data_IF_803207054115
#
_entry.id   IF_803207054115
#
_cell.length_a   1.000
_cell.length_b   1.000
_cell.length_c   1.000
_cell.angle_alpha   90.00
_cell.angle_beta   90.00
_cell.angle_gamma   90.00
#
_symmetry.space_group_name_H-M   'P 1'
#
loop_
_entity.id
_entity.type
_entity.pdbx_description
1 polymer ?
#
# COMPACT_ATOMS: atom_id res chain seq x y z
N UNK A 1 24.93 12.58 -5.56
CA UNK A 1 23.56 12.61 -4.99
C UNK A 1 22.56 12.14 -5.50
N UNK A 2 21.09 11.88 -4.47
CA UNK A 2 19.92 10.60 -4.56
C UNK A 2 18.99 11.87 -4.30
N UNK A 3 18.51 12.07 -5.33
CA UNK A 3 17.06 12.86 -5.73
C UNK A 3 15.95 12.25 -5.58
N UNK A 4 14.48 12.29 -4.81
CA UNK A 4 13.81 12.20 -4.79
C UNK A 4 12.54 13.20 -5.24
N UNK A 5 11.41 12.82 -6.51
CA UNK A 5 10.67 13.32 -7.04
C UNK A 5 9.26 12.88 -7.32
N UNK A 6 8.25 13.39 -6.62
CA UNK A 6 6.91 13.50 -6.94
C UNK A 6 6.71 13.40 -8.22
N UNK A 7 6.20 12.43 -8.74
CA UNK A 7 5.44 12.38 -10.41
C UNK A 7 3.86 13.01 -10.33
N UNK A 8 2.95 12.59 -9.27
CA UNK A 8 1.60 12.91 -9.65
C UNK A 8 0.59 11.95 -8.75
N UNK A 9 -0.58 11.62 -8.77
CA UNK A 9 -1.45 10.72 -8.69
C UNK A 9 -2.39 10.59 -9.94
N UNK A 10 -2.94 9.19 -9.69
CA UNK A 10 -3.25 8.51 -11.13
C UNK A 10 -4.68 7.78 -10.65
N UNK A 11 -5.70 8.19 -11.49
CA UNK A 11 -6.95 7.75 -10.66
C UNK A 11 -7.41 6.55 -11.54
N UNK A 12 -7.81 5.17 -10.54
CA UNK A 12 -6.98 3.62 -11.19
C UNK A 12 -8.49 3.58 -11.42
N UNK A 13 -8.94 3.00 -12.15
CA UNK A 13 -10.86 2.30 -12.98
C UNK A 13 -10.62 1.24 -12.65
N UNK A 14 -9.36 0.12 -12.98
CA UNK A 14 -8.94 -1.09 -13.03
C UNK A 14 -8.46 -1.06 -12.19
N UNK A 15 -8.54 -2.15 -10.62
CA UNK A 15 -7.52 -2.64 -9.49
C UNK A 15 -6.85 -3.76 -9.57
N UNK A 16 -7.06 -4.76 -10.68
CA UNK A 16 -6.62 -5.55 -10.66
C UNK A 16 -4.96 -5.34 -11.00
N UNK A 17 -4.24 -6.80 -10.65
CA UNK A 17 -2.49 -6.61 -11.22
C UNK A 17 -2.58 -6.00 -12.27
N UNK A 18 -3.08 -6.31 -13.46
CA UNK A 18 -2.78 -6.33 -14.42
C UNK A 18 -3.23 -4.18 -15.08
N UNK A 19 -4.78 -4.29 -14.60
CA UNK A 19 -4.82 -2.34 -14.45
C UNK A 19 -3.74 -1.52 -13.99
N UNK A 20 -3.25 -1.91 -12.59
CA UNK A 20 -2.53 -1.08 -11.64
C UNK A 20 -0.78 -0.92 -12.65
N UNK A 21 -1.00 -2.43 -13.23
CA UNK A 21 0.26 -2.23 -14.17
C UNK A 21 0.38 -1.51 -15.18
N UNK A 22 -0.75 -1.38 -15.39
CA UNK A 22 -1.03 -0.21 -17.08
C UNK A 22 -0.79 1.01 -17.03
N UNK A 23 -1.57 1.60 -15.63
CA UNK A 23 -1.92 2.55 -15.44
C UNK A 23 0.26 3.26 -14.66
N UNK A 24 1.07 2.01 -14.10
CA UNK A 24 2.09 2.76 -13.82
C UNK A 24 2.78 2.93 -15.41
N UNK A 25 2.76 1.96 -16.25
CA UNK A 25 3.74 2.33 -17.56
C UNK A 25 3.46 3.19 -18.32
N UNK A 26 1.89 3.57 -18.19
CA UNK A 26 1.32 4.74 -18.81
C UNK A 26 1.79 5.93 -18.18
N UNK A 27 2.01 6.17 -16.69
CA UNK A 27 2.77 7.19 -15.97
C UNK A 27 3.96 7.20 -16.30
N UNK A 28 4.87 6.31 -16.56
CA UNK A 28 6.29 6.71 -16.73
C UNK A 28 6.49 6.76 -17.96
N UNK A 29 5.73 6.56 -18.81
CA UNK A 29 5.60 7.10 -20.19
C UNK A 29 5.22 8.45 -20.77
N UNK A 30 3.96 8.58 -19.83
CA UNK A 30 3.35 10.13 -20.07
C UNK A 30 4.11 11.20 -19.63
N UNK A 31 5.10 10.66 -18.45
CA UNK A 31 6.17 12.00 -18.14
C UNK A 31 7.38 11.65 -19.00
N UNK A 32 7.58 10.83 -19.87
CA UNK A 32 8.77 10.98 -20.58
C UNK A 32 10.17 9.81 -20.02
N UNK A 33 9.73 9.35 -19.15
CA UNK A 33 10.54 8.41 -18.13
C UNK A 33 10.94 7.53 -18.90
N UNK A 34 11.90 6.38 -18.53
CA UNK A 34 12.33 5.21 -19.74
C UNK A 34 11.75 3.65 -18.71
N UNK A 35 11.32 3.35 -19.42
CA UNK A 35 11.09 1.69 -18.32
C UNK A 35 12.56 1.00 -18.16
N UNK A 36 12.84 1.03 -19.62
CA UNK A 36 14.51 0.30 -19.40
C UNK A 36 15.49 0.62 -18.07
N UNK A 37 15.22 1.78 -17.91
CA UNK A 37 15.85 2.58 -16.29
C UNK A 37 15.10 1.87 -14.79
N UNK A 38 13.71 1.25 -15.19
CA UNK A 38 13.63 1.13 -13.73
C UNK A 38 14.48 0.05 -13.05
N UNK A 39 14.65 0.35 -12.05
CA UNK A 39 15.53 -0.43 -10.88
C UNK A 39 14.95 -1.38 -10.07
N UNK A 40 14.19 -0.31 -8.91
CA UNK A 40 13.15 -1.01 -8.09
C UNK A 40 11.48 -0.59 -8.11
N UNK A 41 10.98 -1.38 -7.44
CA UNK A 41 9.33 -0.99 -7.41
C UNK A 41 9.04 -1.64 -6.26
N UNK A 42 8.73 -0.40 -5.00
CA UNK A 42 8.54 -0.61 -3.61
C UNK A 42 6.66 -0.69 -3.43
N UNK A 43 6.07 -1.82 -2.80
CA UNK A 43 4.84 -1.45 -3.14
C UNK A 43 3.98 -2.59 -1.57
N UNK A 44 2.98 -2.21 -1.36
CA UNK A 44 2.61 -2.84 0.26
C UNK A 44 2.55 -4.49 0.35
N UNK A 45 1.66 -5.18 1.20
CA UNK A 45 1.16 -6.35 1.08
C UNK A 45 0.38 -6.85 0.11
N UNK A 46 -0.63 -5.73 -0.33
CA UNK A 46 -2.03 -6.20 -1.02
C UNK A 46 -1.25 -7.07 -2.43
N UNK A 47 -2.11 -8.35 -2.04
CA UNK A 47 -1.97 -9.44 -3.59
C UNK A 47 -2.32 -8.65 -4.81
N UNK A 48 -3.02 -7.92 -4.90
CA UNK A 48 -2.85 -7.19 -6.73
C UNK A 48 -1.54 -6.64 -7.24
N UNK A 49 -0.83 -5.87 -5.72
CA UNK A 49 0.64 -5.20 -6.13
C UNK A 49 1.78 -6.34 -5.62
N UNK A 50 1.86 -7.19 -4.67
CA UNK A 50 3.00 -8.24 -3.80
C UNK A 50 2.78 -9.56 -4.63
N UNK A 51 1.52 -10.12 -5.49
CA UNK A 51 1.51 -11.32 -5.92
C UNK A 51 2.64 -11.81 -6.65
N UNK A 52 3.52 -13.40 -6.16
CA UNK A 52 4.20 -13.33 -6.99
C UNK A 52 3.88 -14.00 -8.21
N UNK A 53 2.68 -14.24 -8.75
CA UNK A 53 2.26 -14.67 -10.17
C UNK A 53 1.80 -13.39 -11.02
N UNK A 54 0.66 -13.16 -10.40
CA UNK A 54 -0.50 -12.32 -10.75
C UNK A 54 -0.17 -10.38 -10.48
N UNK A 55 0.60 -10.55 -9.50
CA UNK A 55 0.58 -9.16 -8.83
C UNK A 55 1.55 -7.80 -9.69
N UNK A 56 1.33 -7.11 -9.19
CA UNK A 56 1.97 -5.62 -10.06
C UNK A 56 3.78 -6.06 -10.15
N UNK A 57 4.23 -6.54 -9.28
CA UNK A 57 5.74 -7.05 -8.66
C UNK A 57 6.24 -7.80 -9.92
N UNK A 58 5.53 -9.04 -10.19
CA UNK A 58 5.73 -9.78 -10.86
C UNK A 58 5.61 -9.59 -12.24
N UNK A 59 4.48 -8.58 -12.69
CA UNK A 59 4.20 -8.26 -14.19
C UNK A 59 5.64 -7.33 -14.28
N UNK A 60 5.77 -6.22 -14.00
CA UNK A 60 6.55 -5.23 -13.98
C UNK A 60 7.97 -5.76 -14.11
N UNK A 61 8.13 -6.73 -13.55
CA UNK A 61 9.73 -7.71 -12.83
C UNK A 61 9.89 -8.34 -14.74
N UNK A 62 8.97 -8.86 -15.16
CA UNK A 62 8.48 -9.32 -16.48
C UNK A 62 9.16 -9.06 -17.78
N UNK A 63 8.88 -7.73 -17.56
CA UNK A 63 8.75 -6.53 -18.81
C UNK A 63 10.62 -6.24 -18.48
N UNK A 64 10.78 -5.53 -16.95
CA UNK A 64 11.96 -5.46 -16.36
C UNK A 64 12.72 -5.63 -15.32
N UNK A 65 13.27 -7.01 -15.79
CA UNK A 65 14.50 -8.02 -15.30
C UNK A 65 14.82 -7.50 -14.19
N UNK A 66 15.70 -6.22 -14.07
CA UNK A 66 16.11 -5.60 -13.18
C UNK A 66 15.43 -4.56 -12.25
N UNK A 67 14.41 -5.03 -11.90
CA UNK A 67 12.98 -3.87 -11.19
C UNK A 67 12.93 -4.83 -10.10
N UNK A 68 13.75 -5.00 -9.21
CA UNK A 68 13.72 -5.80 -7.76
C UNK A 68 12.55 -5.02 -6.93
N UNK A 69 11.44 -6.03 -6.66
CA UNK A 69 10.68 -5.59 -5.80
C UNK A 69 11.07 -5.36 -4.52
N UNK A 70 10.51 -4.88 -3.53
CA UNK A 70 10.81 -4.46 -2.20
C UNK A 70 9.56 -4.37 -1.87
N UNK A 71 9.29 -4.87 -0.63
CA UNK A 71 8.27 -4.71 0.71
C UNK A 71 8.42 -3.66 0.75
N UNK A 72 7.21 -3.21 1.07
CA UNK A 72 7.12 -1.59 2.11
C UNK A 72 7.42 -1.45 3.52
N UNK A 73 7.79 -1.07 4.17
CA UNK A 73 8.74 -1.59 5.07
C UNK A 73 7.96 -0.48 6.44
N UNK A 74 7.23 0.25 5.85
CA UNK A 74 6.04 0.94 6.55
C UNK A 74 4.56 -0.02 6.92
N UNK A 75 4.37 -0.72 6.04
CA UNK A 75 3.40 -1.83 6.33
C UNK A 75 4.52 -3.28 6.93
N UNK A 76 5.32 -3.33 7.17
CA UNK A 76 5.67 -4.63 7.78
C UNK A 76 5.61 -4.14 8.96
N UNK A 77 6.25 -3.24 9.35
CA UNK A 77 5.84 -2.07 10.94
C UNK A 77 5.54 -2.37 11.88
N UNK A 78 3.88 -1.62 10.56
CA UNK A 78 2.62 -2.11 11.02
C UNK A 78 1.82 -3.71 11.32
N UNK A 79 2.33 -4.77 10.39
CA UNK A 79 2.00 -5.71 10.84
C UNK A 79 2.56 -6.17 12.19
N UNK A 80 3.81 -6.14 12.15
CA UNK A 80 4.73 -6.72 13.82
C UNK A 80 4.07 -5.90 14.57
N UNK A 81 3.66 -4.52 15.11
CA UNK A 81 2.80 -3.68 15.73
C UNK A 81 1.55 -4.31 15.96
N UNK A 82 0.80 -4.81 14.86
CA UNK A 82 -0.59 -5.09 15.21
C UNK A 82 0.15 -6.55 15.92
N UNK A 83 0.70 -7.64 15.45
CA UNK A 83 1.04 -9.32 16.14
C UNK A 83 1.47 -8.72 17.19
N UNK A 84 2.38 -8.00 17.88
CA UNK A 84 2.87 -7.45 19.52
C UNK A 84 1.29 -7.14 20.11
N UNK A 85 1.22 -6.01 19.89
CA UNK A 85 -0.77 -5.46 20.11
C UNK A 85 -1.23 -6.87 20.84
N UNK A 86 -1.98 -7.28 19.66
CA UNK A 86 -2.36 -8.79 19.50
C UNK A 86 -1.79 -9.55 20.56
N UNK A 87 -0.48 -9.91 20.90
CA UNK A 87 -0.03 -10.84 22.13
C UNK A 87 -0.50 -10.70 23.35
N UNK A 88 -0.79 -9.18 24.10
CA UNK A 88 -0.76 -8.69 24.77
C UNK A 88 -2.94 -8.40 25.36
N UNK A 89 -3.27 -9.09 26.37
CA UNK A 89 -4.52 -8.89 26.40
C UNK A 89 -5.17 -7.90 27.09
N UNK A 90 -4.27 -6.81 27.89
CA UNK A 90 -4.89 -5.58 28.29
C UNK A 90 -4.17 -4.65 27.61
N UNK A 91 -3.28 -4.60 26.07
CA UNK A 91 -3.13 -3.84 25.39
C UNK A 91 -4.75 -4.09 24.27
N UNK A 92 -4.96 -5.43 24.19
CA UNK A 92 -6.27 -5.36 23.40
C UNK A 92 -7.66 -4.58 24.42
N UNK A 93 -7.87 -5.24 25.58
CA UNK A 93 -8.49 -4.39 26.16
C UNK A 93 -8.80 -2.93 25.83
N UNK A 94 -7.35 -2.41 26.65
CA UNK A 94 -7.58 -0.85 26.25
C UNK A 94 -8.13 -0.15 24.65
N UNK A 95 -7.27 -0.82 23.48
CA UNK A 95 -7.69 -0.12 22.32
C UNK A 95 -9.69 -0.64 21.78
N UNK A 96 -9.62 -1.75 22.43
CA UNK A 96 -11.36 -2.51 22.25
C UNK A 96 -12.06 -1.42 22.81
N UNK A 97 -11.57 -1.39 24.09
CA UNK A 97 -12.49 0.28 25.07
C UNK A 97 -12.78 1.11 23.99
N UNK A 98 -11.48 1.85 23.25
CA UNK A 98 -11.13 2.98 22.86
C UNK A 98 -11.64 3.04 21.02
N UNK A 99 -12.55 1.63 20.44
CA UNK A 99 -12.96 1.42 19.40
C UNK A 99 -14.36 1.46 19.79
N UNK A 100 -14.95 1.00 20.84
CA UNK A 100 -15.96 1.39 21.42
C UNK A 100 -17.09 2.29 21.34
N UNK A 101 -15.83 3.09 21.94
CA UNK A 101 -16.32 4.53 22.24
C UNK A 101 -16.47 5.31 21.02
N UNK A 102 -15.16 5.59 20.03
CA UNK A 102 -15.56 5.91 18.99
C UNK A 102 -16.49 5.35 18.14
N UNK A 103 -16.79 4.15 18.17
CA UNK A 103 -18.15 3.54 17.45
C UNK A 103 -19.50 4.25 18.27
N UNK A 104 -19.39 3.59 19.45
CA UNK A 104 -20.17 4.73 19.95
C UNK A 104 -20.93 5.92 19.43
N UNK A 105 -20.14 7.40 19.69
CA UNK A 105 -19.89 8.35 18.81
C UNK A 105 -20.46 8.44 17.49
N UNK A 106 -19.90 7.85 16.46
CA UNK A 106 -19.67 7.95 14.89
C UNK A 106 -21.21 7.41 14.41
N UNK A 107 -21.48 6.77 15.28
CA UNK A 107 -23.01 6.09 15.18
C UNK A 107 -24.03 7.31 15.17
N UNK A 108 -24.00 8.07 15.64
CA UNK A 108 -25.29 9.30 15.62
C UNK A 108 -24.54 10.58 16.19
N UNK A 109 -24.80 11.44 15.55
CA UNK A 109 -24.43 12.63 15.34
C UNK A 109 -24.95 13.62 16.67
N UNK A 110 -25.77 12.90 17.05
CA UNK A 110 -26.60 13.12 18.43
C UNK A 110 -26.06 13.32 19.38
N UNK A 111 -25.15 11.93 19.46
CA UNK A 111 -24.14 11.72 20.66
C UNK A 111 -23.11 12.37 20.45
N UNK A 112 -22.39 13.24 19.48
CA UNK A 112 -21.29 13.97 19.52
C UNK A 112 -21.73 15.36 20.31
N UNK A 113 -22.84 15.61 20.76
CA UNK A 113 -23.09 16.71 21.73
C UNK A 113 -23.80 16.19 22.94
N UNK A 114 -23.81 14.71 23.32
CA UNK A 114 -23.10 15.07 24.97
C UNK A 114 -22.14 15.27 25.05
#
# INVERSE_FOLDING_TARGET
QINESFIGFVEILDQSGAGLEESIINCITKNNLNLSKLRGQGYDGAANMSGVYSGVQARLKSKQKLATYIHCASHNLNLVLNDAMNSSTEVKKFFGLVEKIYTFFSNSIKRWQL
#
